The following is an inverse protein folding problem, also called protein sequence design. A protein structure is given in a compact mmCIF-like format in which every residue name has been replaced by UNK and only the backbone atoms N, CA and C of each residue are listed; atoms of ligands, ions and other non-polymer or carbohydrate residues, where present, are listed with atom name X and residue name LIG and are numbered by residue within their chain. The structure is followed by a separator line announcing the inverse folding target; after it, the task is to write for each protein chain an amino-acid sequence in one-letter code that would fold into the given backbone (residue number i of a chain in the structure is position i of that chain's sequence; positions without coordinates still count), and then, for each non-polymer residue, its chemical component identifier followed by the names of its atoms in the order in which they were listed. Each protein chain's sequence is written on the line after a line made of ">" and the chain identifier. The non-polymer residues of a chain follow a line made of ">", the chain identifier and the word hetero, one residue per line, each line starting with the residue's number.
data_IF_605697577507
#
_entry.id   IF_605697577507
#
_cell.length_a   1.000
_cell.length_b   1.000
_cell.length_c   1.000
_cell.angle_alpha   90.00
_cell.angle_beta   90.00
_cell.angle_gamma   90.00
#
_symmetry.space_group_name_H-M   'P 1'
#
loop_
_entity.id
_entity.type
_entity.pdbx_description
1 polymer ?
#
# COMPACT_ATOMS: atom_id res chain seq x y z
N UNK A 1 -33.04 -4.33 19.06
CA UNK A 1 -31.94 -4.73 19.01
C UNK A 1 -31.27 -5.19 17.75
N UNK A 2 -30.16 -4.57 17.13
CA UNK A 2 -29.61 -4.32 16.30
C UNK A 2 -28.42 -3.36 15.54
N UNK A 3 -27.59 -3.02 16.22
CA UNK A 3 -25.84 -2.77 16.56
C UNK A 3 -25.20 -3.07 16.05
N UNK A 4 -24.92 -4.65 15.89
CA UNK A 4 -23.92 -5.41 15.38
C UNK A 4 -23.41 -5.38 14.36
N UNK A 5 -24.05 -5.57 13.79
CA UNK A 5 -24.06 -5.84 12.07
C UNK A 5 -23.19 -4.60 11.47
N UNK A 6 -23.28 -3.64 12.04
CA UNK A 6 -22.71 -2.71 11.12
C UNK A 6 -21.12 -2.15 11.57
N UNK A 7 -20.93 -2.50 13.02
CA UNK A 7 -19.59 -2.47 13.29
C UNK A 7 -18.51 -3.42 12.59
N UNK A 8 -19.05 -4.81 12.51
CA UNK A 8 -18.65 -5.70 11.55
C UNK A 8 -18.42 -5.54 10.26
N UNK A 9 -19.58 -5.27 9.63
CA UNK A 9 -18.99 -4.30 8.37
C UNK A 9 -17.97 -3.32 8.18
N UNK A 10 -18.09 -2.63 9.08
CA UNK A 10 -17.43 -1.18 8.50
C UNK A 10 -15.66 -2.02 9.27
N UNK A 11 -15.31 -2.60 10.48
CA UNK A 11 -14.03 -3.29 10.41
C UNK A 11 -13.69 -4.20 9.37
N UNK A 12 -14.58 -4.56 8.51
CA UNK A 12 -14.09 -5.47 7.30
C UNK A 12 -13.33 -4.68 6.14
N UNK A 13 -14.18 -3.70 6.11
CA UNK A 13 -14.11 -2.60 4.58
C UNK A 13 -12.82 -1.77 5.62
N UNK A 14 -12.29 -1.79 6.76
CA UNK A 14 -11.03 -0.92 7.96
C UNK A 14 -10.01 -2.12 7.10
N UNK A 15 -10.34 -3.31 7.81
CA UNK A 15 -9.39 -4.58 7.25
C UNK A 15 -9.06 -4.62 5.47
N UNK A 16 -9.73 -4.38 5.33
CA UNK A 16 -9.95 -4.41 3.28
C UNK A 16 -8.87 -3.50 3.14
N UNK A 17 -9.03 -2.08 3.26
CA UNK A 17 -8.43 -1.30 3.49
C UNK A 17 -7.12 -1.16 3.98
N UNK A 18 -6.74 -1.48 4.93
CA UNK A 18 -5.15 -1.57 6.13
C UNK A 18 -4.30 -2.78 4.92
N UNK A 19 -5.48 -4.18 4.32
CA UNK A 19 -4.91 -5.31 3.77
C UNK A 19 -4.18 -4.76 2.63
N UNK A 20 -5.23 -3.83 1.65
CA UNK A 20 -4.39 -3.02 0.75
C UNK A 20 -2.93 -1.63 0.78
N UNK A 21 -3.25 -1.52 1.75
CA UNK A 21 -2.17 -0.75 1.99
C UNK A 21 -0.90 -1.57 2.39
N UNK A 22 -1.04 -2.49 3.54
CA UNK A 22 0.35 -2.75 4.26
C UNK A 22 0.75 -4.10 3.81
N UNK A 23 -0.47 -4.99 2.15
CA UNK A 23 -0.24 -6.39 2.17
C UNK A 23 0.08 -7.56 3.19
N UNK A 24 0.21 -7.23 4.77
CA UNK A 24 0.11 -8.04 5.75
C UNK A 24 -1.39 -8.07 6.30
N UNK A 25 -1.88 -9.80 6.46
CA UNK A 25 -3.08 -9.70 6.80
C UNK A 25 -3.41 -9.60 8.51
N UNK A 26 -2.19 -9.86 9.20
CA UNK A 26 -1.70 -9.81 10.46
C UNK A 26 -1.78 -8.15 11.17
N UNK A 27 -1.30 -7.33 10.87
CA UNK A 27 -0.81 -6.18 10.48
C UNK A 27 -2.34 -5.51 10.29
N UNK A 28 -2.67 -5.58 9.37
CA UNK A 28 -4.17 -5.30 9.06
C UNK A 28 -4.86 -5.46 9.85
N UNK A 29 -5.34 -6.62 10.35
CA UNK A 29 -6.15 -7.25 11.56
C UNK A 29 -5.81 -6.54 12.52
N UNK A 30 -4.56 -6.24 13.31
CA UNK A 30 -4.31 -5.46 14.19
C UNK A 30 -5.15 -3.48 14.12
N UNK A 31 -4.48 -3.45 12.59
CA UNK A 31 -5.26 -1.80 13.05
C UNK A 31 -6.77 -1.71 12.59
N UNK A 32 -7.27 -2.74 12.19
CA UNK A 32 -9.18 -3.07 11.75
C UNK A 32 -9.92 -3.27 13.08
N UNK A 33 -8.33 -3.64 14.62
CA UNK A 33 -9.12 -4.33 15.46
C UNK A 33 -10.14 -5.70 15.10
N UNK A 34 -9.61 -6.46 14.79
CA UNK A 34 -9.73 -7.61 14.54
C UNK A 34 -9.31 -8.68 14.87
N UNK A 35 -9.67 -9.81 15.03
CA UNK A 35 -8.99 -10.69 14.88
C UNK A 35 -8.59 -11.83 13.98
N UNK A 36 -7.53 -12.56 13.70
CA UNK A 36 -7.47 -14.06 12.78
C UNK A 36 -7.41 -13.34 10.86
N UNK A 37 -6.53 -12.52 10.77
CA UNK A 37 -6.47 -11.16 9.67
C UNK A 37 -6.40 -12.37 8.08
N UNK A 38 -5.51 -13.54 8.43
CA UNK A 38 -5.00 -14.69 7.51
C UNK A 38 -6.50 -15.31 6.99
N UNK A 39 -7.63 -15.66 7.88
CA UNK A 39 -8.85 -16.14 8.01
C UNK A 39 -9.82 -15.30 7.26
N UNK A 40 -9.52 -13.70 7.40
CA UNK A 40 -10.32 -12.63 6.74
C UNK A 40 -9.94 -12.53 5.17
N UNK A 41 -9.40 -12.86 5.36
CA UNK A 41 -8.46 -13.38 3.25
C UNK A 41 -9.58 -13.84 2.81
N UNK A 42 -10.31 -15.41 3.40
CA UNK A 42 -11.23 -15.70 2.86
C UNK A 42 -12.79 -15.19 2.81
N UNK A 43 -12.63 -14.40 3.14
CA UNK A 43 -14.08 -13.69 3.31
C UNK A 43 -14.39 -12.69 1.97
N UNK A 44 -15.72 -13.30 1.39
CA UNK A 44 -16.52 -12.54 0.24
C UNK A 44 -16.11 -11.15 0.06
N UNK A 45 -16.87 -10.20 1.77
CA UNK A 45 -17.21 -9.21 1.55
C UNK A 45 -15.68 -7.91 1.44
N UNK A 46 -14.53 -8.90 2.83
CA UNK A 46 -13.18 -8.09 2.32
C UNK A 46 -12.48 -8.47 1.03
N UNK A 47 -12.19 -9.99 -0.06
CA UNK A 47 -11.73 -9.75 -1.11
C UNK A 47 -12.94 -8.70 -1.94
N UNK A 48 -14.22 -8.65 -2.20
CA UNK A 48 -14.79 -7.78 -2.94
C UNK A 48 -14.69 -5.88 -2.33
N UNK A 49 -14.04 -5.83 -1.12
CA UNK A 49 -13.74 -4.58 -1.08
C UNK A 49 -12.18 -4.31 -1.66
N UNK A 50 -11.54 -5.61 -1.49
CA UNK A 50 -9.98 -5.40 -2.19
C UNK A 50 -10.09 -5.07 -3.26
N UNK A 51 -11.18 -6.01 -4.31
CA UNK A 51 -10.89 -5.71 -5.56
C UNK A 51 -11.27 -4.37 -6.19
N UNK A 52 -12.25 -3.87 -5.04
CA UNK A 52 -12.76 -2.41 -5.86
C UNK A 52 -11.56 -1.27 -5.35
N UNK A 53 -11.17 -1.31 -4.38
CA UNK A 53 -10.46 -0.69 -4.03
C UNK A 53 -8.58 -0.74 -5.08
N UNK A 54 -8.54 -1.82 -5.74
CA UNK A 54 -7.70 -1.89 -6.95
C UNK A 54 -7.92 -1.36 -8.29
N UNK A 55 -9.31 -1.48 -8.20
CA UNK A 55 -10.04 -0.81 -9.48
C UNK A 55 -9.62 0.65 -9.42
N UNK A 56 -10.16 1.58 -8.43
CA UNK A 56 -10.46 3.13 -7.79
C UNK A 56 -8.96 2.69 -8.13
N UNK A 57 -7.83 2.30 -7.48
CA UNK A 57 -6.55 2.34 -8.03
C UNK A 57 -5.97 3.51 -9.10
N UNK A 58 -6.60 2.52 -10.15
CA UNK A 58 -5.89 2.59 -11.62
C UNK A 58 -6.92 3.84 -12.34
N UNK A 59 -7.63 4.23 -11.42
CA UNK A 59 -8.29 5.85 -11.87
C UNK A 59 -8.13 6.92 -10.95
N UNK A 60 -7.00 6.54 -10.01
CA UNK A 60 -6.74 7.96 -9.09
C UNK A 60 -5.33 8.56 -9.69
N UNK A 61 -5.28 9.81 -9.68
CA UNK A 61 -4.09 10.48 -10.17
C UNK A 61 -2.20 10.30 -9.36
N UNK A 62 -2.01 10.27 -9.98
CA UNK A 62 -0.02 10.29 -10.29
C UNK A 62 -0.26 10.75 -8.31
N UNK A 63 -0.79 11.79 -7.53
CA UNK A 63 -0.37 12.15 -6.47
C UNK A 63 -1.42 10.77 -5.80
N UNK A 64 -2.31 10.66 -5.91
CA UNK A 64 -2.99 9.62 -4.47
C UNK A 64 -2.03 8.45 -5.47
N UNK A 65 -1.74 8.14 -6.04
CA UNK A 65 -0.60 6.93 -6.13
C UNK A 65 0.29 7.17 -5.46
N UNK A 66 1.10 8.27 -5.37
CA UNK A 66 2.30 8.56 -5.35
C UNK A 66 2.35 8.66 -3.30
N UNK A 67 0.78 8.75 -2.74
CA UNK A 67 0.70 8.86 -1.84
C UNK A 67 0.54 7.87 -0.93
N UNK A 68 -0.37 6.65 -1.85
CA UNK A 68 0.29 5.34 -1.49
C UNK A 68 1.26 4.62 -1.50
N UNK A 69 1.74 4.63 -2.46
CA UNK A 69 3.24 4.16 -1.95
C UNK A 69 4.17 4.69 -1.10
N UNK A 70 4.23 5.77 -0.86
CA UNK A 70 5.01 6.85 0.08
C UNK A 70 4.02 5.56 1.69
N UNK A 71 2.90 5.50 1.47
CA UNK A 71 2.09 4.80 2.47
C UNK A 71 2.45 3.70 3.36
N UNK A 72 2.62 2.81 1.43
CA UNK A 72 3.16 1.79 1.60
C UNK A 72 4.77 1.59 2.23
N UNK A 73 5.64 2.42 1.94
CA UNK A 73 7.06 2.66 2.63
C UNK A 73 7.30 2.98 4.34
N UNK A 74 6.36 3.66 4.60
CA UNK A 74 5.66 4.02 5.96
C UNK A 74 5.72 2.80 6.84
N UNK A 75 4.95 2.16 6.35
CA UNK A 75 4.28 1.17 6.85
C UNK A 75 4.68 -0.33 6.66
N UNK A 76 5.86 -0.69 5.65
CA UNK A 76 6.40 -1.57 5.21
C UNK A 76 7.12 -2.09 6.27
N UNK A 77 6.71 -3.56 6.37
CA UNK A 77 7.87 -4.45 7.62
C UNK A 77 8.83 -4.83 6.65
N UNK A 78 10.26 -5.27 6.49
CA UNK A 78 11.07 -5.71 6.28
C UNK A 78 10.50 -7.17 5.91
N UNK A 79 10.54 -7.75 4.57
CA UNK A 79 10.11 -9.11 3.94
C UNK A 79 11.22 -10.21 4.86
N UNK A 80 10.73 -11.32 5.45
CA UNK A 80 11.55 -12.58 5.74
C UNK A 80 11.22 -14.05 5.41
N UNK A 81 12.35 -14.14 5.26
CA UNK A 81 12.50 -15.93 4.63
C UNK A 81 11.61 -16.97 5.34
N UNK A 82 11.24 -17.97 4.95
CA UNK A 82 10.67 -18.60 5.80
C UNK A 82 11.46 -19.15 7.31
N UNK A 83 12.89 -18.73 7.60
CA UNK A 83 13.31 -18.99 8.63
C UNK A 83 13.32 -17.95 9.47
N UNK A 84 12.51 -16.79 9.19
CA UNK A 84 12.06 -15.57 10.21
C UNK A 84 13.46 -14.59 9.74
N UNK A 85 14.45 -14.55 9.22
CA UNK A 85 15.66 -13.95 8.92
C UNK A 85 14.94 -12.89 7.49
N UNK A 86 15.68 -11.45 7.60
CA UNK A 86 15.15 -10.52 6.98
C UNK A 86 15.41 -11.12 5.17
N UNK A 87 15.29 -10.88 4.34
CA UNK A 87 15.31 -10.79 3.41
C UNK A 87 15.75 -9.55 2.81
N UNK A 88 17.07 -9.88 1.89
CA UNK A 88 17.91 -8.50 1.19
C UNK A 88 17.33 -8.00 -0.05
N UNK A 89 16.89 -7.17 -0.26
CA UNK A 89 16.98 -6.48 -2.05
C UNK A 89 18.00 -5.81 -1.94
N UNK A 90 18.50 -4.79 -1.27
CA UNK A 90 19.43 -3.73 -1.16
C UNK A 90 18.37 -2.41 -1.83
N UNK A 91 17.22 -2.44 -1.81
CA UNK A 91 16.79 -1.35 -2.13
C UNK A 91 15.35 -0.81 -1.61
N UNK A 92 15.43 -2.03 -0.20
CA UNK A 92 14.21 -1.58 0.88
C UNK A 92 14.78 -2.12 2.25
N UNK A 93 15.81 -2.85 2.02
CA UNK A 93 16.77 -3.35 3.60
C UNK A 93 18.07 -2.81 3.64
N UNK A 94 18.86 -2.25 4.54
CA UNK A 94 20.33 -2.33 4.19
C UNK A 94 21.01 -2.96 5.95
N UNK A 95 21.87 -3.61 5.90
CA UNK A 95 22.47 -4.16 6.65
C UNK A 95 22.99 -4.00 7.56
N UNK A 96 22.51 -3.46 8.97
CA UNK A 96 22.99 -2.96 10.08
C UNK A 96 24.01 -3.77 10.86
N UNK A 97 25.41 -4.10 10.81
CA UNK A 97 25.90 -4.66 11.31
C UNK A 97 26.19 -6.35 11.23
N UNK A 98 26.89 -7.02 11.87
CA UNK A 98 27.12 -8.19 12.05
C UNK A 98 25.72 -9.55 12.40
N UNK A 99 25.32 -9.13 12.95
CA UNK A 99 23.89 -9.58 13.46
C UNK A 99 22.02 -9.73 13.14
N UNK A 100 22.09 -10.33 12.17
CA UNK A 100 20.28 -10.84 11.81
C UNK A 100 19.58 -9.72 11.64
N UNK A 101 19.17 -8.55 11.25
CA UNK A 101 18.38 -7.50 11.45
C UNK A 101 18.86 -6.45 10.30
N UNK A 102 17.87 -6.48 9.78
CA UNK A 102 17.16 -5.58 8.62
C UNK A 102 16.38 -4.70 9.00
N UNK A 103 17.09 -3.26 8.70
CA UNK A 103 15.72 -2.21 9.33
C UNK A 103 15.39 -1.43 7.64
N UNK A 104 14.44 -1.57 7.53
CA UNK A 104 13.62 -0.65 6.61
C UNK A 104 14.84 0.61 6.54
N UNK A 105 15.51 1.47 5.97
CA UNK A 105 16.09 2.60 6.59
C UNK A 105 15.94 3.54 7.43
N UNK A 106 15.95 3.83 8.13
CA UNK A 106 14.98 4.61 8.92
C UNK A 106 14.77 5.92 8.28
N UNK A 107 15.67 6.40 7.64
CA UNK A 107 15.96 7.62 6.65
C UNK A 107 14.74 7.59 5.49
N UNK A 108 14.36 6.17 4.95
CA UNK A 108 13.06 6.07 3.74
C UNK A 108 12.14 6.01 4.39
N UNK A 109 11.83 5.94 5.36
CA UNK A 109 10.37 6.31 6.50
C UNK A 109 10.55 7.92 6.57
N UNK A 110 11.70 8.47 7.45
CA UNK A 110 11.39 9.80 7.51
C UNK A 110 11.56 10.55 6.11
N UNK A 111 12.22 10.20 4.83
CA UNK A 111 11.93 10.66 4.01
C UNK A 111 10.36 10.50 3.11
N UNK A 112 9.72 9.23 3.45
CA UNK A 112 8.64 9.00 3.07
C UNK A 112 7.39 10.27 3.67
N UNK A 113 7.61 10.12 4.89
CA UNK A 113 6.83 11.18 6.31
C UNK A 113 7.10 13.03 5.40
N UNK A 114 8.20 13.07 4.90
CA UNK A 114 8.76 14.42 4.58
C UNK A 114 7.81 14.68 3.12
N UNK A 115 7.51 13.67 2.37
CA UNK A 115 7.08 13.95 0.87
C UNK A 115 5.59 13.64 1.18
N UNK A 116 5.07 12.93 1.98
CA UNK A 116 3.74 12.96 2.71
C UNK A 116 2.94 14.63 2.97
N UNK A 117 3.89 14.90 3.83
CA UNK A 117 3.68 16.04 4.43
C UNK A 117 3.36 17.18 3.34
N UNK A 118 4.86 17.31 2.35
CA UNK A 118 4.79 18.30 1.36
C UNK A 118 3.74 17.93 0.01
N UNK A 119 3.38 16.54 -0.16
CA UNK A 119 1.92 16.77 -0.52
C UNK A 119 0.79 16.74 -0.04
N UNK A 120 0.35 16.79 1.07
CA UNK A 120 -0.70 17.43 1.61
C UNK A 120 -0.35 19.21 1.76
N UNK A 121 0.47 19.90 1.94
CA UNK A 121 0.69 20.96 1.68
C UNK A 121 0.15 21.56 0.09
N UNK A 122 1.16 20.96 -0.51
CA UNK A 122 0.60 21.23 -1.85
C UNK A 122 -0.42 21.36 -2.74
N UNK A 123 -1.20 20.16 -1.70
CA UNK A 123 -2.96 20.29 -1.99
C UNK A 123 -3.48 20.78 -1.15
N UNK A 124 -3.53 21.24 -0.31
CA UNK A 124 -4.39 22.53 0.22
C UNK A 124 -4.07 24.04 -0.04
N UNK A 125 -3.03 24.20 -0.72
CA UNK A 125 -2.64 25.80 -1.53
C UNK A 125 -3.23 25.39 -2.89
N UNK A 126 -3.89 24.16 -3.80
CA UNK A 126 -4.51 24.24 -4.51
C UNK A 126 -3.60 24.23 -5.94
N UNK A 127 -2.23 23.55 -5.78
CA UNK A 127 -1.00 23.74 -6.61
C UNK A 127 -1.01 22.17 -6.68
N UNK A 128 -2.37 21.37 -6.91
CA UNK A 128 -2.50 19.94 -6.95
C UNK A 128 -2.21 19.01 -8.02
N UNK A 129 -1.31 19.77 -9.34
CA UNK A 129 -1.11 19.07 -10.30
C UNK A 129 1.00 18.84 -10.73
N UNK A 130 1.82 19.56 -9.51
CA UNK A 130 3.20 19.46 -9.45
C UNK A 130 4.24 18.40 -9.65
N UNK A 131 3.56 16.71 -9.64
CA UNK A 131 3.64 15.24 -9.63
C UNK A 131 4.13 14.94 -11.30
N UNK A 132 3.74 15.99 -12.00
CA UNK A 132 3.19 15.46 -13.61
C UNK A 132 4.39 15.02 -14.52
N UNK A 133 5.76 15.63 -14.22
CA UNK A 133 6.79 14.56 -15.10
C UNK A 133 6.63 13.48 -15.24
N UNK A 134 7.22 12.81 -14.24
CA UNK A 134 7.60 11.71 -14.16
C UNK A 134 6.75 10.91 -13.58
N UNK A 135 6.11 10.75 -13.11
CA UNK A 135 4.26 9.75 -12.74
C UNK A 135 3.50 10.10 -13.38
N UNK A 136 3.60 11.06 -14.30
CA UNK A 136 2.55 11.05 -15.70
C UNK A 136 3.53 10.03 -16.30
N UNK A 137 4.66 10.46 -16.71
CA UNK A 137 5.14 9.55 -17.82
C UNK A 137 5.31 7.69 -17.21
N UNK A 138 4.93 7.81 -16.40
CA UNK A 138 5.50 6.57 -15.66
C UNK A 138 3.88 5.86 -15.81
N UNK A 139 2.78 6.80 -15.54
CA UNK A 139 1.39 6.11 -15.75
C UNK A 139 0.95 5.92 -16.94
N UNK A 140 1.21 6.48 -18.30
CA UNK A 140 1.65 6.79 -19.13
C UNK A 140 2.02 5.68 -20.17
N UNK A 141 3.30 5.10 -19.17
CA UNK A 141 3.87 3.70 -19.74
C UNK A 141 3.58 2.61 -19.21
N UNK A 142 2.45 2.93 -17.67
CA UNK A 142 2.09 1.76 -17.60
C UNK A 142 0.55 1.45 -18.24
N UNK A 143 -0.16 2.34 -18.70
CA UNK A 143 -1.40 1.95 -20.29
C UNK A 143 -0.50 1.71 -21.30
N UNK A 144 0.25 1.71 -21.54
CA UNK A 144 0.28 1.33 -23.07
C UNK A 144 1.32 0.13 -22.78
N UNK A 145 2.10 -0.47 -21.75
CA UNK A 145 2.05 -2.05 -21.64
C UNK A 145 1.32 -2.39 -21.45
N UNK A 146 -0.23 -2.34 -21.01
CA UNK A 146 -1.46 -2.66 -20.94
C UNK A 146 -2.23 -3.09 -21.73
N UNK A 147 -1.85 -2.24 -22.73
CA UNK A 147 -2.14 -2.24 -24.33
C UNK A 147 -1.84 -3.01 -25.47
N UNK A 148 -0.71 -2.95 -25.24
CA UNK A 148 0.38 -4.50 -25.94
C UNK A 148 -0.18 -5.38 -25.21
N UNK A 149 -0.06 -5.79 -24.06
CA UNK A 149 -0.44 -7.21 -23.74
C UNK A 149 -1.33 -7.41 -24.13
N UNK A 150 -2.61 -6.41 -24.47
CA UNK A 150 -3.91 -7.22 -24.77
C UNK A 150 -3.83 -6.96 -26.59
N UNK A 151 -2.87 -6.76 -27.28
CA UNK A 151 -2.79 -6.73 -28.63
C UNK A 151 -1.98 -7.79 -29.33
N UNK A 152 -1.56 -8.73 -28.46
CA UNK A 152 -1.01 -10.11 -28.83
C UNK A 152 -1.80 -11.25 -28.19
N UNK A 153 -2.74 -11.07 -27.74
CA UNK A 153 -3.87 -12.34 -27.34
C UNK A 153 -4.71 -12.43 -28.22
N UNK A 154 -5.18 -11.39 -29.77
CA UNK A 154 -5.61 -11.99 -30.63
C UNK A 154 -5.18 -12.52 -31.87
#
# INVERSE_FOLDING_TARGET
>A
MGKGGSNLEEQKKEFAYWYFVLRDPNLAAQKAGVEKGVLLMNDREVQREVRRLRRNLGKESAGEIAKLGLTRLLFGQAACDEEGKPVFDGFLTSKVGSAKAAEYQFWDKLKACELLLKLNEQEKQGQGRSFGGVLEALQQGAQKLSEEEQGEEL
#
